data_IF_721578050363
#
_entry.id   IF_721578050363
#
_cell.length_a   1.000
_cell.length_b   1.000
_cell.length_c   1.000
_cell.angle_alpha   90.00
_cell.angle_beta   90.00
_cell.angle_gamma   90.00
#
_symmetry.space_group_name_H-M   'P 1'
#
loop_
_entity.id
_entity.type
_entity.pdbx_description
1 polymer ?
#
# COMPACT_ATOMS: atom_id res chain seq x y z
N UNK A 1 14.91 2.92 33.77
CA UNK A 1 13.98 1.85 34.66
C UNK A 1 12.22 2.17 34.65
N UNK A 2 12.32 3.83 34.45
CA UNK A 2 10.67 4.73 34.74
C UNK A 2 10.22 4.28 33.13
N UNK A 3 10.52 4.89 32.32
CA UNK A 3 10.35 4.73 30.86
C UNK A 3 10.16 3.40 30.01
N UNK A 4 11.19 2.21 30.27
CA UNK A 4 10.43 1.03 30.12
C UNK A 4 9.38 0.39 31.13
N UNK A 5 9.11 1.34 32.04
CA UNK A 5 8.26 0.34 33.05
C UNK A 5 6.77 1.38 32.08
N UNK A 6 6.77 2.42 32.27
CA UNK A 6 5.94 3.58 31.26
C UNK A 6 5.56 2.79 30.08
N UNK A 7 6.21 2.64 29.16
CA UNK A 7 6.13 1.64 27.73
C UNK A 7 5.44 0.19 28.07
N UNK A 8 5.73 -0.29 28.98
CA UNK A 8 5.14 -1.30 29.52
C UNK A 8 3.68 -1.57 29.65
N UNK A 9 3.66 -0.52 30.39
CA UNK A 9 2.52 -0.10 30.93
C UNK A 9 1.35 0.39 29.73
N UNK A 10 2.31 1.40 28.74
CA UNK A 10 1.20 2.16 28.06
C UNK A 10 0.95 1.10 27.05
N UNK A 11 1.81 -0.14 26.62
CA UNK A 11 1.84 -1.20 25.91
C UNK A 11 0.41 -2.10 25.98
N UNK A 12 0.43 -2.09 27.92
CA UNK A 12 -0.65 -2.86 28.10
C UNK A 12 -2.28 -3.11 27.44
N UNK A 13 -2.77 -4.24 26.51
CA UNK A 13 -3.99 -3.69 26.60
C UNK A 13 -5.32 -3.60 27.28
N UNK A 14 -6.47 -2.46 27.59
CA UNK A 14 -7.22 -2.50 28.21
C UNK A 14 -7.85 -4.19 28.79
N UNK A 15 -8.25 -4.22 29.99
CA UNK A 15 -8.46 -5.47 29.97
C UNK A 15 -10.12 -6.35 28.98
N UNK A 16 -10.99 -4.70 28.75
CA UNK A 16 -12.18 -5.36 28.13
C UNK A 16 -11.86 -5.97 26.58
N UNK A 17 -10.57 -5.45 26.03
CA UNK A 17 -10.12 -6.01 24.71
C UNK A 17 -9.19 -6.75 24.97
N UNK A 18 -8.58 -7.49 25.45
CA UNK A 18 -7.33 -8.01 25.82
C UNK A 18 -7.52 -9.63 25.11
N UNK A 19 -8.93 -10.30 25.18
CA UNK A 19 -9.08 -11.44 24.11
C UNK A 19 -8.95 -11.41 22.61
N UNK A 20 -9.32 -9.87 22.26
CA UNK A 20 -9.41 -9.68 21.01
C UNK A 20 -7.58 -9.09 20.67
N UNK A 21 -7.25 -8.34 21.25
CA UNK A 21 -5.93 -7.97 20.78
C UNK A 21 -4.78 -9.01 21.06
N UNK A 22 -5.01 -10.66 21.99
CA UNK A 22 -4.58 -11.41 22.00
C UNK A 22 -4.08 -12.25 20.54
N UNK A 23 -5.59 -12.33 19.73
CA UNK A 23 -5.77 -13.04 19.11
C UNK A 23 -5.01 -12.18 17.79
N UNK A 24 -5.42 -10.84 17.37
CA UNK A 24 -4.46 -9.90 16.72
C UNK A 24 -3.63 -10.41 16.70
N UNK A 25 -2.53 -9.89 17.95
CA UNK A 25 -0.92 -10.63 17.82
C UNK A 25 -0.59 -11.84 17.74
N UNK A 26 -1.40 -12.72 17.89
CA UNK A 26 -1.45 -14.27 17.27
C UNK A 26 -1.30 -14.11 15.75
N UNK A 27 -2.28 -13.54 15.21
CA UNK A 27 -2.24 -13.64 13.76
C UNK A 27 -1.48 -13.01 13.09
N UNK A 28 -0.64 -11.51 13.79
CA UNK A 28 0.20 -10.93 13.35
C UNK A 28 1.93 -12.10 13.50
N UNK A 29 2.03 -12.47 14.32
CA UNK A 29 2.83 -13.94 14.60
C UNK A 29 2.92 -14.66 14.06
N UNK A 30 1.89 -14.99 13.14
CA UNK A 30 1.23 -15.91 12.39
C UNK A 30 2.07 -15.78 10.75
N UNK A 31 1.64 -14.32 10.86
CA UNK A 31 1.72 -13.55 9.30
C UNK A 31 3.35 -13.26 8.97
N UNK A 32 4.12 -12.85 10.18
CA UNK A 32 5.79 -13.15 10.62
C UNK A 32 6.69 -14.23 9.64
N UNK A 33 5.89 -15.52 10.20
CA UNK A 33 6.38 -16.61 10.02
C UNK A 33 6.54 -16.61 8.47
N UNK A 34 5.92 -16.51 7.53
CA UNK A 34 5.28 -16.45 5.91
C UNK A 34 6.25 -15.26 5.01
N UNK A 35 6.35 -16.20 4.01
CA UNK A 35 6.76 -15.64 3.00
C UNK A 35 5.98 -13.82 2.78
N UNK A 36 6.66 -12.81 2.63
CA UNK A 36 6.39 -11.69 1.63
C UNK A 36 5.42 -11.80 0.22
N UNK A 37 3.79 -12.05 0.73
CA UNK A 37 3.19 -12.46 -0.36
C UNK A 37 1.83 -11.67 -0.09
N UNK A 38 1.00 -10.80 -0.97
CA UNK A 38 0.07 -10.21 -0.96
C UNK A 38 -1.11 -10.86 -0.53
N UNK A 39 -0.95 -12.28 -0.39
CA UNK A 39 -2.31 -13.39 -0.45
C UNK A 39 -2.34 -13.50 1.00
N UNK A 40 -1.48 -13.60 1.72
CA UNK A 40 -0.89 -13.26 2.95
C UNK A 40 -1.57 -12.39 4.10
N UNK A 41 -1.13 -10.52 3.09
CA UNK A 41 -1.84 -9.60 3.82
C UNK A 41 -3.03 -9.68 3.62
N UNK A 42 -3.56 -9.89 2.53
CA UNK A 42 -5.07 -10.15 2.09
C UNK A 42 -5.84 -10.81 3.02
N UNK A 43 -5.14 -11.97 3.76
CA UNK A 43 -5.89 -13.08 4.71
C UNK A 43 -5.39 -12.59 6.37
N UNK A 44 -3.99 -11.84 6.47
CA UNK A 44 -4.22 -10.84 7.88
C UNK A 44 -5.20 -9.84 7.86
N UNK A 45 -5.75 -9.15 6.99
CA UNK A 45 -6.54 -7.86 7.02
C UNK A 45 -7.88 -8.63 7.28
N UNK A 46 -8.17 -9.76 6.52
CA UNK A 46 -9.74 -10.19 6.66
C UNK A 46 -9.86 -10.92 8.28
N UNK A 47 -9.05 -11.44 8.44
CA UNK A 47 -8.55 -12.13 9.77
C UNK A 47 -9.24 -10.83 10.87
N UNK A 48 -8.56 -10.03 10.78
CA UNK A 48 -7.99 -9.25 11.92
C UNK A 48 -9.31 -8.13 12.16
N UNK A 49 -10.04 -7.76 11.12
CA UNK A 49 -10.85 -6.74 10.63
C UNK A 49 -11.97 -6.81 11.86
N UNK A 50 -12.63 -8.17 11.83
CA UNK A 50 -13.59 -8.06 12.65
C UNK A 50 -13.34 -7.83 13.88
N UNK A 51 -12.40 -8.64 14.54
CA UNK A 51 -11.36 -8.03 15.94
C UNK A 51 -11.32 -6.85 16.02
N UNK A 52 -10.55 -5.82 15.49
CA UNK A 52 -10.58 -4.66 15.03
C UNK A 52 -11.64 -3.93 15.28
N UNK A 53 -12.87 -4.36 14.88
CA UNK A 53 -14.20 -3.75 14.79
C UNK A 53 -14.73 -3.77 16.22
N UNK A 54 -14.28 -4.95 17.12
CA UNK A 54 -14.79 -5.49 18.38
C UNK A 54 -14.19 -4.70 19.33
N UNK A 55 -13.20 -4.32 18.71
CA UNK A 55 -12.18 -3.49 19.99
C UNK A 55 -12.48 -2.15 19.75
N UNK A 56 -12.75 -1.48 18.47
CA UNK A 56 -13.44 -0.22 17.73
C UNK A 56 -15.00 0.14 18.61
N UNK A 57 -15.23 -0.98 19.09
CA UNK A 57 -17.17 -0.78 19.43
C UNK A 57 -16.55 -0.56 21.11
N UNK A 58 -16.08 -1.51 21.44
CA UNK A 58 -15.62 -1.25 22.98
C UNK A 58 -15.49 -0.09 23.56
N UNK A 59 -14.06 0.17 23.12
CA UNK A 59 -13.20 1.26 23.56
C UNK A 59 -13.02 2.83 22.29
N UNK A 60 -13.87 2.87 21.44
CA UNK A 60 -13.71 4.03 20.32
C UNK A 60 -12.92 4.20 19.72
N UNK A 61 -13.23 4.92 18.50
CA UNK A 61 -11.98 5.08 17.43
C UNK A 61 -11.09 6.21 17.71
N UNK A 62 -11.11 6.63 18.57
CA UNK A 62 -9.90 8.43 18.87
C UNK A 62 -9.10 7.31 20.08
N UNK A 63 -9.48 5.99 20.67
CA UNK A 63 -8.43 5.57 21.42
C UNK A 63 -7.23 5.24 20.91
N UNK A 64 -6.33 5.77 21.67
CA UNK A 64 -4.96 5.64 20.52
C UNK A 64 -3.82 3.81 20.38
N UNK A 65 -4.36 2.86 21.71
CA UNK A 65 -3.92 1.78 21.65
C UNK A 65 -4.77 0.88 20.18
N UNK A 66 -6.37 1.38 20.02
CA UNK A 66 -7.23 0.96 18.94
C UNK A 66 -5.98 1.44 17.64
N UNK A 67 -5.99 2.41 17.25
CA UNK A 67 -5.11 3.14 16.17
C UNK A 67 -4.05 2.32 16.20
N UNK A 68 -3.99 2.50 16.92
CA UNK A 68 -1.84 1.63 16.66
C UNK A 68 -1.76 0.27 16.76
N UNK A 69 -2.63 -0.42 17.17
CA UNK A 69 -3.31 -1.93 16.96
C UNK A 69 -3.68 -2.05 14.96
N UNK A 70 -4.58 -1.35 14.96
CA UNK A 70 -4.78 -1.27 13.46
C UNK A 70 -3.58 -0.73 12.61
N UNK A 71 -3.30 0.30 13.11
CA UNK A 71 -2.06 0.68 12.18
C UNK A 71 -0.94 -0.63 11.89
N UNK A 72 -0.57 -0.98 13.27
CA UNK A 72 0.17 -2.13 13.13
C UNK A 72 -0.18 -3.27 12.01
N UNK A 73 -1.15 -3.68 12.33
CA UNK A 73 -2.02 -4.38 11.06
C UNK A 73 -1.57 -3.88 9.75
N UNK A 74 -1.95 -2.83 9.38
CA UNK A 74 -2.07 -2.59 8.28
C UNK A 74 -0.68 -2.44 7.86
N UNK A 75 0.29 -2.02 8.77
CA UNK A 75 1.77 -1.06 8.16
C UNK A 75 2.30 -2.35 7.93
N UNK A 76 2.28 -4.06 8.50
CA UNK A 76 2.45 -5.16 7.89
C UNK A 76 2.17 -5.67 7.05
N UNK A 77 1.23 -5.67 6.52
CA UNK A 77 0.20 -5.93 5.33
C UNK A 77 0.89 -5.21 4.35
N UNK A 78 0.91 -3.85 4.20
CA UNK A 78 1.49 -2.83 3.49
C UNK A 78 2.79 -2.72 3.06
N UNK A 79 4.19 -3.85 4.28
CA UNK A 79 5.18 -3.81 4.07
C UNK A 79 5.14 -4.66 2.56
N UNK A 80 4.33 -6.19 2.89
CA UNK A 80 4.64 -7.08 1.72
C UNK A 80 4.16 -7.25 0.87
N UNK A 81 3.09 -6.61 1.01
CA UNK A 81 2.47 -5.50 -0.22
C UNK A 81 3.87 -5.00 -1.48
N UNK A 82 4.42 -3.99 -0.47
CA UNK A 82 5.63 -3.35 -1.20
C UNK A 82 6.70 -4.38 -1.61
N UNK A 83 7.26 -5.47 -1.05
CA UNK A 83 7.87 -6.41 -1.23
C UNK A 83 7.42 -7.15 -2.02
N UNK A 84 6.79 -7.56 -2.52
CA UNK A 84 6.14 -8.69 -3.48
C UNK A 84 6.19 -7.58 -4.73
N UNK A 85 5.28 -6.85 -5.26
CA UNK A 85 5.40 -5.52 -5.88
C UNK A 85 6.61 -5.17 -6.73
N UNK A 86 7.80 -4.88 -5.58
CA UNK A 86 8.84 -4.92 -5.76
C UNK A 86 9.77 -5.75 -6.65
N UNK A 87 9.50 -7.28 -6.43
CA UNK A 87 9.88 -8.22 -6.60
C UNK A 87 9.78 -8.60 -8.01
N UNK A 88 8.13 -8.23 -7.95
CA UNK A 88 7.82 -8.44 -9.29
C UNK A 88 8.56 -7.05 -10.64
N UNK A 89 8.62 -5.98 -10.21
CA UNK A 89 9.54 -4.79 -11.05
C UNK A 89 11.11 -5.42 -11.37
N UNK A 90 11.43 -6.08 -10.40
CA UNK A 90 13.01 -6.55 -10.08
C UNK A 90 12.87 -7.46 -11.29
N UNK A 91 12.46 -8.87 -11.34
CA UNK A 91 12.44 -9.30 -11.82
C UNK A 91 12.55 -8.83 -13.55
N UNK A 92 11.26 -7.84 -14.29
CA UNK A 92 10.95 -7.31 -15.00
C UNK A 92 11.92 -6.46 -15.42
N UNK A 93 12.62 -5.82 -14.81
CA UNK A 93 13.90 -5.20 -15.39
C UNK A 93 15.04 -5.50 -15.25
N UNK A 94 15.66 -6.82 -14.61
CA UNK A 94 16.29 -8.00 -15.02
C UNK A 94 16.34 -8.62 -16.25
N UNK A 95 14.97 -8.98 -16.41
CA UNK A 95 15.16 -9.49 -17.76
C UNK A 95 15.49 -8.27 -18.88
N UNK A 96 15.23 -6.83 -19.26
CA UNK A 96 15.12 -6.30 -19.75
C UNK A 96 16.57 -5.38 -20.44
N UNK A 97 17.35 -5.84 -18.84
CA UNK A 97 18.54 -5.38 -18.72
C UNK A 97 19.24 -6.63 -19.63
N UNK A 98 19.24 -8.15 -19.13
CA UNK A 98 19.43 -8.95 -20.27
C UNK A 98 19.12 -8.81 -21.91
N UNK A 99 18.07 -8.38 -22.53
CA UNK A 99 17.48 -8.54 -23.30
C UNK A 99 18.44 -7.49 -23.88
N UNK A 100 18.48 -5.99 -23.58
CA UNK A 100 19.88 -5.35 -23.79
C UNK A 100 20.83 -5.55 -24.13
N UNK A 101 21.33 -5.92 -23.13
CA UNK A 101 23.08 -6.32 -22.83
C UNK A 101 23.30 -7.39 -24.48
N UNK A 102 22.13 -8.41 -25.08
CA UNK A 102 21.86 -9.61 -25.48
C UNK A 102 22.29 -9.01 -27.09
N UNK A 103 21.43 -7.22 -27.19
CA UNK A 103 22.14 -6.67 -28.36
C UNK A 103 20.76 -7.08 -29.37
N UNK A 104 19.53 -7.58 -28.80
CA UNK A 104 18.39 -8.15 -28.98
C UNK A 104 17.34 -6.57 -29.14
N UNK A 105 17.05 -6.46 -30.27
CA UNK A 105 15.37 -5.94 -30.07
C UNK A 105 14.18 -6.08 -29.22
N UNK A 106 14.28 -5.18 -27.97
CA UNK A 106 12.75 -5.67 -27.51
C UNK A 106 11.25 -6.06 -28.84
N UNK A 107 11.43 -4.97 -29.57
CA UNK A 107 10.38 -5.29 -30.19
C UNK A 107 10.05 -6.59 -30.80
N UNK A 108 11.17 -7.08 -31.42
CA UNK A 108 11.37 -8.15 -31.77
C UNK A 108 10.63 -9.28 -31.35
N UNK A 109 11.21 -9.55 -30.24
CA UNK A 109 11.28 -10.09 -29.40
C UNK A 109 9.06 -10.23 -28.83
N UNK A 110 8.24 -8.95 -29.18
CA UNK A 110 7.28 -8.91 -29.04
C UNK A 110 6.32 -9.63 -30.38
N UNK A 111 7.19 -9.37 -31.61
CA UNK A 111 6.35 -10.21 -32.50
C UNK A 111 6.72 -11.49 -32.63
N UNK A 112 7.65 -12.52 -32.36
CA UNK A 112 7.70 -13.71 -32.02
C UNK A 112 6.87 -14.38 -31.15
N UNK A 113 6.33 -13.51 -30.24
CA UNK A 113 5.11 -14.23 -29.17
C UNK A 113 5.94 -14.89 -28.53
N UNK A 114 7.10 -14.59 -27.86
CA UNK A 114 8.12 -15.36 -27.14
C UNK A 114 7.36 -15.02 -25.49
N UNK A 115 7.44 -16.14 -25.14
CA UNK A 115 7.62 -16.03 -23.60
C UNK A 115 8.34 -15.17 -22.45
N UNK A 116 9.49 -14.99 -22.84
CA UNK A 116 10.41 -13.71 -22.66
C UNK A 116 10.28 -12.63 -22.90
N UNK A 117 9.14 -12.59 -23.84
CA UNK A 117 8.49 -10.81 -24.51
C UNK A 117 8.31 -10.03 -23.53
N UNK A 118 8.51 -8.71 -23.48
CA UNK A 118 8.44 -7.98 -22.14
C UNK A 118 6.82 -8.07 -22.19
N UNK A 119 6.23 -7.92 -23.15
CA UNK A 119 4.84 -7.91 -23.22
C UNK A 119 4.41 -8.84 -22.40
N UNK A 120 4.77 -10.14 -22.79
CA UNK A 120 4.53 -11.22 -21.96
C UNK A 120 4.70 -11.35 -20.27
N UNK A 121 6.04 -11.12 -20.40
CA UNK A 121 6.03 -10.55 -18.71
C UNK A 121 5.56 -10.04 -18.09
N UNK A 122 5.11 -8.95 -18.68
CA UNK A 122 3.82 -7.89 -17.85
C UNK A 122 2.70 -8.19 -17.53
N UNK A 123 2.29 -9.02 -18.92
CA UNK A 123 0.62 -9.40 -18.14
C UNK A 123 1.52 -11.24 -17.91
N UNK A 124 1.44 -11.83 -17.33
CA UNK A 124 1.56 -13.11 -16.80
C UNK A 124 2.36 -12.53 -15.63
N UNK A 125 3.57 -11.90 -15.14
CA UNK A 125 4.19 -11.62 -13.88
C UNK A 125 3.75 -10.33 -13.36
N UNK A 126 3.84 -9.27 -13.85
CA UNK A 126 3.82 -8.00 -13.17
C UNK A 126 1.90 -7.45 -12.73
N UNK A 127 0.96 -7.57 -14.01
CA UNK A 127 -0.17 -7.13 -13.86
C UNK A 127 -0.90 -8.17 -12.71
N UNK A 128 -0.75 -9.38 -12.86
CA UNK A 128 -1.60 -9.72 -11.86
C UNK A 128 -1.04 -9.84 -10.27
N UNK A 129 0.46 -9.12 -10.03
CA UNK A 129 1.04 -8.90 -8.31
C UNK A 129 0.01 -7.45 -8.25
N UNK A 130 0.42 -6.79 -9.10
CA UNK A 130 -0.60 -5.35 -9.55
C UNK A 130 -2.02 -5.12 -8.75
N UNK A 131 -3.02 -6.20 -9.69
CA UNK A 131 -4.12 -6.53 -9.34
C UNK A 131 -4.40 -6.70 -7.75
N UNK A 132 -3.77 -7.83 -7.49
CA UNK A 132 -3.87 -8.29 -5.65
C UNK A 132 -3.31 -7.33 -4.90
N UNK A 133 -2.11 -6.57 -5.32
CA UNK A 133 -1.80 -5.21 -4.01
C UNK A 133 -3.10 -4.08 -4.16
N UNK A 134 -3.65 -3.83 -5.50
CA UNK A 134 -4.42 -2.99 -5.21
C UNK A 134 -5.55 -3.11 -4.63
N UNK A 135 -6.48 -4.97 -4.89
CA UNK A 135 -7.13 -5.74 -3.90
C UNK A 135 -6.99 -5.03 -2.61
N UNK A 136 -5.65 -5.67 -2.16
CA UNK A 136 -5.25 -5.57 -0.42
C UNK A 136 -5.14 -3.78 -0.43
N UNK A 137 -4.87 -2.60 -1.13
CA UNK A 137 -4.88 -1.70 -0.82
C UNK A 137 -6.53 -1.31 -0.54
N UNK A 138 -7.66 -1.47 -1.53
CA UNK A 138 -8.97 -1.87 -1.12
C UNK A 138 -9.25 -2.40 0.53
N UNK A 139 -9.11 -3.16 0.74
CA UNK A 139 -9.15 -3.63 2.36
C UNK A 139 -8.46 -2.56 3.22
N UNK A 140 -7.17 -2.47 3.20
CA UNK A 140 -7.05 -1.60 3.90
C UNK A 140 -7.41 0.14 4.30
N UNK A 141 -8.32 0.38 2.73
CA UNK A 141 -9.08 1.39 3.30
C UNK A 141 -10.27 1.52 3.96
N UNK A 142 -10.62 0.42 4.25
CA UNK A 142 -11.57 0.24 5.06
C UNK A 142 -11.17 0.23 6.70
N UNK A 143 -9.67 0.32 7.36
CA UNK A 143 -9.38 0.24 8.20
C UNK A 143 -8.79 1.76 9.02
N UNK A 144 -9.10 2.26 10.18
CA UNK A 144 -8.45 3.27 10.94
C UNK A 144 -6.88 3.53 10.76
N UNK A 145 -6.20 4.08 10.47
CA UNK A 145 -4.96 4.50 10.94
C UNK A 145 -4.41 5.50 11.30
N UNK A 146 -3.46 5.41 12.53
CA UNK A 146 -2.53 7.12 12.99
C UNK A 146 -2.36 7.59 11.63
N UNK A 147 -2.93 9.00 11.75
CA UNK A 147 -2.85 10.14 10.94
C UNK A 147 -1.27 10.50 10.08
N UNK A 148 -0.33 10.16 10.90
CA UNK A 148 1.10 10.21 10.04
C UNK A 148 1.27 8.76 9.54
N UNK A 149 1.21 7.63 9.82
CA UNK A 149 0.85 6.60 8.98
C UNK A 149 0.53 6.94 7.85
N UNK A 150 -1.13 7.20 8.13
CA UNK A 150 -1.67 7.45 6.72
C UNK A 150 -1.23 8.15 5.70
N UNK A 151 -1.01 9.63 5.90
CA UNK A 151 -0.55 10.27 5.14
C UNK A 151 0.47 10.35 4.82
N UNK A 152 2.32 9.58 5.69
CA UNK A 152 3.17 9.68 5.20
C UNK A 152 4.10 8.37 4.53
N UNK A 153 2.84 7.42 4.47
CA UNK A 153 3.27 5.77 4.32
C UNK A 153 2.14 5.56 3.51
N UNK A 154 0.84 5.60 4.05
CA UNK A 154 -0.33 4.39 3.57
C UNK A 154 -0.68 5.50 1.95
N UNK A 155 -1.14 6.44 1.79
CA UNK A 155 -1.49 7.51 0.94
C UNK A 155 -0.33 7.62 -0.04
N UNK A 156 0.95 7.90 -0.14
CA UNK A 156 1.60 8.34 -1.07
C UNK A 156 1.62 6.55 -1.36
N UNK A 157 2.08 5.64 -1.02
CA UNK A 157 2.35 3.72 -1.75
C UNK A 157 1.23 3.46 -2.43
N UNK A 158 -0.06 4.06 -1.13
CA UNK A 158 -1.25 3.59 -2.60
C UNK A 158 -1.10 4.01 -3.95
N UNK A 159 -0.80 5.50 -3.49
CA UNK A 159 -1.20 6.53 -4.85
C UNK A 159 -0.13 5.89 -6.23
N UNK A 160 1.24 5.73 -5.37
CA UNK A 160 1.95 4.98 -6.63
C UNK A 160 1.69 3.84 -6.99
N UNK A 161 0.67 2.79 -6.63
CA UNK A 161 0.54 1.97 -6.76
C UNK A 161 -0.70 2.24 -8.08
N UNK A 162 -1.54 3.15 -7.60
CA UNK A 162 -2.75 3.51 -8.50
C UNK A 162 -1.80 4.00 -9.81
N UNK A 163 -0.90 4.84 -9.85
CA UNK A 163 -0.30 5.48 -11.07
C UNK A 163 0.29 4.02 -12.08
N UNK A 164 0.96 3.32 -11.25
CA UNK A 164 1.25 1.79 -11.80
C UNK A 164 0.01 1.01 -12.47
N UNK A 165 -1.22 0.82 -12.03
CA UNK A 165 -2.45 0.54 -12.39
C UNK A 165 -2.79 0.82 -13.75
N UNK A 166 -2.88 2.30 -13.61
CA UNK A 166 -3.20 3.52 -14.71
C UNK A 166 -2.02 2.96 -15.70
N UNK A 167 -1.14 3.09 -16.00
CA UNK A 167 0.19 3.10 -16.80
C UNK A 167 -0.29 1.48 -17.34
N UNK A 168 -0.54 0.81 -16.54
CA UNK A 168 -0.80 -0.67 -17.38
C UNK A 168 -1.95 -1.28 -17.77
N UNK A 169 -3.12 0.54 -17.48
CA UNK A 169 -4.08 -0.43 -17.97
C UNK A 169 -5.16 -1.21 -17.34
N UNK A 170 -5.05 -1.17 -16.11
CA UNK A 170 -5.40 -2.45 -14.73
C UNK A 170 -6.11 -1.19 -14.45
N UNK A 171 -7.46 -1.88 -14.74
CA UNK A 171 -9.04 -1.38 -13.47
C UNK A 171 -8.42 -1.39 -12.40
N UNK A 172 -8.48 -0.21 -11.93
CA UNK A 172 -8.82 0.39 -10.61
C UNK A 172 -9.87 0.45 -9.74
N UNK A 173 -11.26 0.64 -10.92
CA UNK A 173 -12.58 1.06 -10.49
C UNK A 173 -13.14 -0.84 -9.70
N UNK A 174 -13.21 -0.21 -8.08
CA UNK A 174 -13.76 -0.98 -7.10
C UNK A 174 -15.34 -0.70 -7.53
N UNK A 175 -15.81 -2.03 -8.16
CA UNK A 175 -17.22 -2.46 -8.91
C UNK A 175 -17.90 -2.29 -7.09
N UNK A 176 -18.07 -0.68 -6.75
CA UNK A 176 -18.53 0.03 -5.19
C UNK A 176 -20.29 -0.96 -5.20
N UNK A 177 -20.96 -1.82 -4.85
CA UNK A 177 -22.22 -1.94 -4.64
C UNK A 177 -22.65 -0.06 -3.81
N UNK A 178 -23.42 0.51 -4.87
CA UNK A 178 -24.25 1.55 -4.46
C UNK A 178 -25.00 1.11 -3.71
N UNK A 179 -25.05 1.25 -2.30
CA UNK A 179 -26.37 1.63 -2.02
C UNK A 179 -26.82 2.95 -2.60
N UNK A 180 -27.84 3.51 -2.56
CA UNK A 180 -28.65 4.45 -3.15
C UNK A 180 -29.38 4.67 -1.91
N UNK A 181 -28.39 5.91 -1.24
CA UNK A 181 -29.09 6.99 -0.37
C UNK A 181 -29.27 8.33 -0.58
N UNK A 182 -30.45 8.38 -1.49
CA UNK A 182 -30.37 9.57 -2.15
C UNK A 182 -30.98 10.52 -1.05
N UNK A 183 -30.69 11.49 -0.58
CA UNK A 183 -30.73 13.02 0.03
C UNK A 183 -30.52 13.56 -0.16
N UNK A 184 -31.00 15.08 -0.65
CA UNK A 184 -30.93 16.64 -1.46
C UNK A 184 -30.72 17.41 -0.76
N UNK A 185 -29.65 18.10 -1.45
CA UNK A 185 -29.94 19.93 -1.72
C UNK A 185 -29.40 20.44 -0.46
N UNK A 186 -28.51 21.12 -0.71
CA UNK A 186 -28.87 22.91 -0.47
C UNK A 186 -27.39 23.54 -0.62
N UNK A 187 -27.20 24.31 -1.65
CA UNK A 187 -26.33 25.33 -2.54
C UNK A 187 -26.65 26.42 -1.14
N UNK A 188 -25.20 26.60 -0.99
CA UNK A 188 -24.79 28.17 -0.55
C UNK A 188 -23.40 28.58 -0.97
N UNK A 189 -23.32 29.59 -1.42
CA UNK A 189 -22.27 30.12 -1.93
C UNK A 189 -22.14 31.47 -1.24
N UNK A 190 -20.63 31.05 -0.85
CA UNK A 190 -19.85 32.56 -0.65
C UNK A 190 -18.05 32.54 -0.62
N UNK A 191 -18.42 33.64 -1.09
CA UNK A 191 -16.69 34.10 -2.13
C UNK A 191 -15.61 34.58 -1.10
N UNK A 192 -14.56 34.30 -1.84
CA UNK A 192 -12.95 34.87 -1.59
C UNK A 192 -12.65 36.31 -0.64
N UNK A 193 -11.45 36.00 -0.39
CA UNK A 193 -10.25 35.81 -1.01
C UNK A 193 -8.83 35.67 -0.15
N UNK A 194 -8.33 35.80 -0.59
CA UNK A 194 -6.51 35.18 -0.17
C UNK A 194 -5.42 35.74 0.88
N UNK A 195 -4.58 35.44 1.08
CA UNK A 195 -3.27 36.09 1.76
C UNK A 195 -1.80 35.17 2.18
N UNK A 196 -1.45 35.07 0.74
CA UNK A 196 -0.06 34.76 1.33
C UNK A 196 1.53 34.06 2.23
N UNK A 197 2.31 33.10 2.03
CA UNK A 197 3.07 32.58 2.44
C UNK A 197 3.95 33.58 3.23
N UNK A 198 5.07 33.40 4.52
CA UNK A 198 6.17 32.66 3.64
C UNK A 198 6.86 31.85 4.75
N UNK A 199 7.80 31.14 4.08
CA UNK A 199 8.25 29.56 4.83
C UNK A 199 9.31 29.57 5.56
N UNK A 200 9.08 28.13 6.61
CA UNK A 200 10.32 27.91 7.47
C UNK A 200 11.34 26.47 7.07
N UNK A 201 12.42 26.32 6.89
CA UNK A 201 13.26 25.37 6.79
C UNK A 201 13.39 24.19 8.25
N UNK A 202 13.90 23.17 7.79
CA UNK A 202 14.58 22.11 8.20
C UNK A 202 14.38 21.69 9.57
N UNK A 203 14.49 20.40 9.88
CA UNK A 203 15.33 19.90 10.25
C UNK A 203 15.48 18.10 10.14
N UNK A 204 16.34 17.16 9.06
CA UNK A 204 16.81 16.05 8.97
C UNK A 204 16.42 15.35 10.52
N UNK A 205 15.64 14.06 10.23
CA UNK A 205 15.86 13.03 11.27
C UNK A 205 15.71 11.82 10.23
N UNK A 206 17.28 10.92 10.11
CA UNK A 206 17.25 9.86 9.49
C UNK A 206 16.41 8.85 10.30
N UNK A 207 15.34 8.49 9.31
CA UNK A 207 14.60 7.15 9.73
C UNK A 207 15.02 6.07 8.66
N UNK A 208 15.26 5.09 8.81
CA UNK A 208 15.84 3.77 7.35
C UNK A 208 14.79 3.25 6.77
N UNK A 209 13.42 3.59 6.32
CA UNK A 209 12.80 3.56 5.40
C UNK A 209 13.51 3.84 3.72
N UNK A 210 13.35 2.97 3.19
CA UNK A 210 13.12 3.55 1.64
C UNK A 210 12.86 4.68 0.97
N UNK A 211 13.74 5.46 0.21
CA UNK A 211 13.42 6.47 0.01
C UNK A 211 11.96 6.85 -0.74
N UNK A 212 11.11 7.34 -0.92
CA UNK A 212 10.09 7.34 -1.84
C UNK A 212 10.69 8.18 -2.99
N UNK A 213 11.51 8.16 -2.96
CA UNK A 213 12.83 8.97 -4.66
C UNK A 213 12.80 7.48 -5.22
N UNK A 214 12.31 6.37 -5.25
CA UNK A 214 13.32 5.00 -5.56
C UNK A 214 12.23 4.44 -6.57
N UNK A 215 10.55 4.99 -5.98
CA UNK A 215 9.66 4.41 -6.95
C UNK A 215 9.58 5.12 -7.94
N UNK A 216 9.59 6.51 -7.94
CA UNK A 216 9.59 7.34 -8.97
C UNK A 216 10.70 7.09 -10.01
N UNK A 217 11.49 7.00 -9.91
CA UNK A 217 12.67 6.51 -10.81
C UNK A 217 12.45 5.17 -11.76
N UNK A 218 11.75 4.07 -10.70
CA UNK A 218 11.65 3.04 -11.44
C UNK A 218 10.06 3.12 -12.55
N UNK A 219 9.16 3.70 -11.80
CA UNK A 219 8.33 4.36 -12.84
C UNK A 219 8.22 5.02 -13.78
N UNK A 220 8.90 5.96 -13.86
CA UNK A 220 9.44 6.98 -15.07
C UNK A 220 10.40 6.02 -16.26
N UNK A 221 11.34 5.34 -15.35
CA UNK A 221 11.91 3.59 -16.42
C UNK A 221 10.93 3.15 -17.21
N UNK A 222 10.02 2.70 -16.49
CA UNK A 222 8.94 1.55 -16.91
C UNK A 222 8.14 2.84 -18.42
N UNK A 223 7.59 3.44 -17.66
CA UNK A 223 6.92 4.65 -18.72
C UNK A 223 7.62 5.14 -19.80
N UNK A 224 8.95 5.13 -19.52
CA UNK A 224 10.06 5.18 -20.86
C UNK A 224 10.43 4.43 -21.23
N UNK A 225 10.16 2.98 -21.15
CA UNK A 225 10.46 2.06 -22.12
C UNK A 225 9.15 1.83 -22.68
N UNK A 226 8.11 1.35 -22.01
CA UNK A 226 6.55 1.29 -22.59
C UNK A 226 6.39 2.47 -24.00
N UNK A 227 6.86 3.66 -24.18
CA UNK A 227 6.78 4.35 -24.70
C UNK A 227 7.63 4.35 -26.17
N UNK A 228 8.62 3.73 -25.76
CA UNK A 228 9.87 3.32 -26.91
C UNK A 228 9.69 1.92 -27.37
N UNK A 229 8.76 1.03 -26.36
CA UNK A 229 8.45 -0.61 -27.05
C UNK A 229 7.12 -0.51 -27.26
N UNK A 230 6.04 -0.01 -27.37
CA UNK A 230 4.80 0.16 -28.08
C UNK A 230 4.24 1.07 -28.35
N UNK A 231 5.12 1.93 -28.82
CA UNK A 231 5.05 3.52 -29.71
C UNK A 231 5.83 3.43 -30.82
#
# INVERSE_FOLDING_TARGET
NYDILKKAVDDMPPAEVAIETRKIKEELRKFCQQPDKISHSITLLNNTKPLLQTIKAKIGTANMFYLSLSTQVVGNALHNLIEEVNTAQNYFSAVIKVIKESGIDPKLLNYLDDEHSPAKIIDSKVKPVLREAWKATTIMDGFDMESDFRTKRYIPNRNSLKDMCETLHISTSSSSYQSSSRASTTTTRTTTPPRTTPPSSSTSSSDDGLPVGCWVVIIIAIIIFLANVLG
#
